data_IF_828173684094
#
_entry.id   IF_828173684094
#
_cell.length_a   1.000
_cell.length_b   1.000
_cell.length_c   1.000
_cell.angle_alpha   90.00
_cell.angle_beta   90.00
_cell.angle_gamma   90.00
#
_symmetry.space_group_name_H-M   'P 1'
#
loop_
_entity.id
_entity.type
_entity.pdbx_description
1 polymer ?
#
# COMPACT_ATOMS: atom_id res chain seq x y z
N UNK A 1 -3.44 -0.43 11.74
CA UNK A 1 -2.53 -0.99 11.64
C UNK A 1 -1.95 0.08 11.89
N UNK A 2 -0.41 0.42 11.94
CA UNK A 2 0.51 1.50 13.03
C UNK A 2 1.46 1.76 12.04
N UNK A 3 1.70 2.88 11.29
CA UNK A 3 2.83 3.58 10.66
C UNK A 3 3.94 4.14 11.11
N UNK A 4 5.70 3.59 10.89
CA UNK A 4 6.39 4.55 11.13
C UNK A 4 6.60 5.87 10.14
N UNK A 5 6.82 6.57 10.22
CA UNK A 5 6.65 7.80 9.28
C UNK A 5 7.85 9.01 9.49
N UNK A 6 8.46 9.86 8.64
CA UNK A 6 9.31 10.48 8.85
C UNK A 6 9.02 12.08 8.68
N UNK A 7 8.62 12.35 9.91
CA UNK A 7 8.16 14.00 10.16
C UNK A 7 9.82 14.82 9.82
N UNK A 8 10.80 14.27 9.98
CA UNK A 8 11.92 14.72 9.01
C UNK A 8 12.49 14.13 8.23
N UNK A 9 12.90 14.52 7.57
CA UNK A 9 13.82 13.24 6.44
C UNK A 9 15.01 13.01 6.75
N UNK A 10 15.54 12.17 6.91
CA UNK A 10 17.08 11.96 6.77
C UNK A 10 18.13 12.64 6.45
N UNK A 11 18.77 13.26 7.44
CA UNK A 11 19.64 14.47 6.81
C UNK A 11 21.14 14.21 7.37
N UNK A 12 22.69 14.56 6.79
CA UNK A 12 23.32 15.02 7.99
C UNK A 12 23.69 16.15 7.99
N UNK A 13 23.95 16.25 9.66
CA UNK A 13 24.08 17.08 10.55
C UNK A 13 25.51 17.24 11.33
N UNK A 14 25.48 18.42 11.98
CA UNK A 14 27.06 19.02 12.60
C UNK A 14 26.37 19.13 13.83
N UNK A 15 27.17 18.37 14.84
CA UNK A 15 26.58 18.60 16.19
C UNK A 15 27.16 20.13 16.73
N UNK A 16 26.24 20.70 17.62
CA UNK A 16 26.59 21.65 18.14
C UNK A 16 27.87 22.06 19.02
N UNK A 17 28.67 22.83 18.70
CA UNK A 17 30.13 23.02 19.63
C UNK A 17 30.73 21.86 19.13
N UNK A 18 31.00 21.02 18.25
CA UNK A 18 31.71 20.05 17.86
C UNK A 18 31.78 19.95 16.13
N UNK A 19 33.18 19.34 15.59
CA UNK A 19 32.61 19.36 14.64
C UNK A 19 32.42 18.39 13.54
N UNK A 20 32.08 17.50 14.58
CA UNK A 20 31.05 15.81 14.13
C UNK A 20 29.80 15.75 13.27
N UNK A 21 30.13 15.27 12.58
CA UNK A 21 28.71 14.97 11.59
C UNK A 21 28.32 13.37 12.09
N UNK A 22 26.70 13.30 12.41
CA UNK A 22 25.84 12.57 12.76
C UNK A 22 24.73 12.99 11.44
N UNK A 23 24.35 11.56 11.07
CA UNK A 23 22.68 11.69 10.65
C UNK A 23 21.74 11.70 11.71
N UNK A 24 20.69 12.65 11.20
CA UNK A 24 19.24 12.71 11.80
C UNK A 24 18.10 12.90 11.34
N UNK A 25 16.76 12.07 12.26
CA UNK A 25 15.84 12.35 11.10
C UNK A 25 14.73 12.25 12.57
N UNK A 26 13.43 12.85 12.35
CA UNK A 26 12.59 12.99 13.60
C UNK A 26 11.09 11.73 13.21
N UNK A 27 10.92 10.56 13.46
CA UNK A 27 9.70 9.80 13.58
C UNK A 27 9.00 10.27 14.14
N UNK A 28 7.35 9.69 13.63
CA UNK A 28 6.25 9.19 14.32
C UNK A 28 5.58 7.98 14.10
N UNK A 29 5.03 7.41 14.37
CA UNK A 29 3.98 5.82 14.71
C UNK A 29 2.68 6.37 14.88
N UNK A 30 1.88 6.28 13.63
CA UNK A 30 0.36 6.56 13.53
C UNK A 30 -0.24 6.04 12.91
N UNK A 31 -1.70 5.84 13.16
CA UNK A 31 -2.64 5.15 12.41
C UNK A 31 -2.40 5.80 10.68
N UNK A 32 -2.93 4.42 9.58
CA UNK A 32 -2.83 5.18 8.33
C UNK A 32 -3.63 6.55 8.19
N UNK A 33 -4.58 6.86 8.91
CA UNK A 33 -4.97 8.37 8.70
C UNK A 33 -4.17 9.21 9.32
N UNK A 34 -3.12 9.13 10.08
CA UNK A 34 -2.60 10.05 10.82
C UNK A 34 -2.53 10.73 12.13
N UNK A 35 -4.83 10.37 12.55
CA UNK A 35 -5.19 10.76 13.56
C UNK A 35 -4.72 10.66 15.05
N UNK A 36 -4.62 9.29 15.15
CA UNK A 36 -3.78 8.71 16.35
C UNK A 36 -2.50 8.13 16.70
N UNK A 37 -1.92 8.78 17.88
CA UNK A 37 -1.06 8.01 17.62
C UNK A 37 -0.49 6.52 18.35
N UNK A 38 0.57 5.78 17.91
CA UNK A 38 0.79 4.44 18.78
C UNK A 38 0.61 4.61 20.34
N UNK A 39 -0.25 3.69 21.14
CA UNK A 39 -0.57 3.94 22.77
C UNK A 39 0.23 3.13 23.09
N UNK A 40 1.27 2.40 22.87
CA UNK A 40 2.14 1.13 23.42
C UNK A 40 3.89 1.94 23.70
N UNK A 41 4.20 1.01 24.49
CA UNK A 41 5.61 1.57 24.32
C UNK A 41 6.04 0.01 23.61
N UNK A 42 7.11 0.29 22.54
CA UNK A 42 7.76 -0.55 21.89
C UNK A 42 9.03 0.34 21.47
N UNK A 43 10.21 -0.77 21.62
CA UNK A 43 11.70 -0.72 21.38
C UNK A 43 11.23 -0.94 19.23
N UNK A 44 12.08 0.11 18.90
CA UNK A 44 12.31 0.07 17.25
C UNK A 44 13.80 -0.64 16.97
N UNK A 45 14.00 -0.84 16.31
CA UNK A 45 14.91 -0.81 15.22
C UNK A 45 15.81 0.20 14.18
N UNK A 46 16.47 0.57 14.53
CA UNK A 46 17.01 2.04 13.87
C UNK A 46 18.63 1.61 13.17
N UNK A 47 18.10 1.36 11.90
CA UNK A 47 19.69 1.56 11.15
C UNK A 47 19.85 2.85 10.15
N UNK A 48 21.21 2.53 10.28
CA UNK A 48 21.56 3.62 9.15
C UNK A 48 22.32 2.10 8.16
N UNK A 49 21.87 2.71 6.75
CA UNK A 49 22.39 1.41 5.70
C UNK A 49 23.50 2.01 4.78
N UNK A 50 24.16 2.14 4.03
CA UNK A 50 24.94 1.69 2.74
C UNK A 50 24.42 1.24 1.75
N UNK A 51 24.11 1.72 0.68
CA UNK A 51 23.07 1.08 -0.58
C UNK A 51 24.76 1.33 -1.36
N UNK A 52 25.09 -0.21 -1.91
CA UNK A 52 25.99 0.04 -3.15
C UNK A 52 25.71 -1.45 -3.42
N UNK A 53 25.81 -1.22 -4.78
CA UNK A 53 25.40 -2.22 -5.77
C UNK A 53 24.55 -3.06 -5.89
N UNK A 54 23.05 -2.23 -5.45
CA UNK A 54 21.47 -3.03 -5.06
C UNK A 54 21.74 -3.55 -3.67
N UNK A 55 22.40 -3.87 -3.09
CA UNK A 55 22.85 -4.48 -1.61
C UNK A 55 22.83 -2.75 -0.64
N UNK A 56 21.92 -3.59 0.22
CA UNK A 56 21.93 -2.70 1.70
C UNK A 56 22.63 -3.24 2.78
N UNK A 57 23.81 -2.85 3.41
CA UNK A 57 24.67 -3.09 4.32
C UNK A 57 24.65 -2.28 5.81
N UNK A 58 24.46 -2.93 6.41
CA UNK A 58 24.17 -1.94 8.15
C UNK A 58 25.25 -1.23 8.34
N UNK A 59 25.70 -0.34 8.27
CA UNK A 59 26.65 0.74 8.93
C UNK A 59 26.79 0.39 10.15
N UNK A 60 25.44 1.35 10.67
CA UNK A 60 25.20 1.43 12.09
C UNK A 60 23.88 1.03 12.69
N UNK A 61 23.67 0.42 13.81
CA UNK A 61 22.52 -0.20 14.52
C UNK A 61 22.30 0.89 15.74
N UNK A 62 21.00 1.04 15.70
CA UNK A 62 20.55 1.53 17.27
C UNK A 62 19.14 1.28 17.50
N UNK A 63 19.04 0.55 18.89
CA UNK A 63 17.47 0.68 19.38
C UNK A 63 17.04 2.29 19.90
N UNK A 64 15.64 1.82 19.20
CA UNK A 64 15.02 3.06 19.80
C UNK A 64 13.58 3.70 20.41
N UNK A 65 13.54 3.88 22.06
CA UNK A 65 12.56 3.49 22.55
C UNK A 65 11.52 4.37 22.20
N UNK A 66 10.13 3.83 21.96
CA UNK A 66 8.80 4.32 21.80
C UNK A 66 8.26 4.48 23.27
N UNK A 67 7.59 5.09 23.29
CA UNK A 67 6.57 5.48 25.07
C UNK A 67 5.50 5.70 24.89
N UNK A 68 4.41 5.12 25.01
CA UNK A 68 2.81 5.65 25.22
C UNK A 68 2.78 6.93 25.09
N UNK A 69 2.39 7.63 24.69
CA UNK A 69 1.81 9.13 24.66
C UNK A 69 2.96 10.27 24.04
N UNK A 70 4.05 9.76 23.11
CA UNK A 70 4.90 10.06 22.29
C UNK A 70 4.37 10.60 21.24
N UNK A 71 4.72 11.64 20.54
CA UNK A 71 4.10 12.20 19.30
C UNK A 71 5.06 12.18 18.31
N UNK A 72 6.31 12.46 18.61
CA UNK A 72 7.61 11.69 17.63
C UNK A 72 8.96 11.10 18.33
N UNK A 73 9.78 10.87 17.83
CA UNK A 73 11.13 10.18 18.30
C UNK A 73 11.79 10.41 17.43
N UNK A 74 13.52 11.15 18.06
CA UNK A 74 14.12 11.72 17.46
C UNK A 74 15.19 10.17 16.99
N UNK A 75 15.81 10.30 16.57
CA UNK A 75 16.69 9.10 15.71
C UNK A 75 17.70 9.62 15.42
N UNK A 76 18.92 9.42 15.50
CA UNK A 76 20.23 9.56 15.39
C UNK A 76 21.82 8.48 15.37
N UNK A 77 22.21 8.79 14.22
CA UNK A 77 23.06 7.84 14.06
C UNK A 77 24.99 8.54 14.29
N UNK A 78 25.74 8.32 14.63
CA UNK A 78 27.06 8.32 14.86
C UNK A 78 27.57 8.11 13.13
N UNK A 79 28.28 8.83 12.31
CA UNK A 79 28.95 8.74 11.03
C UNK A 79 30.19 7.69 11.32
N UNK A 80 30.29 6.82 10.53
CA UNK A 80 31.85 6.37 10.88
C UNK A 80 32.83 6.39 10.16
N UNK A 81 33.92 7.37 10.21
CA UNK A 81 35.30 7.63 10.49
C UNK A 81 36.09 7.04 9.06
N UNK A 82 35.12 5.89 8.83
CA UNK A 82 36.13 5.00 7.78
C UNK A 82 35.79 6.08 6.18
N UNK A 83 36.59 5.66 5.29
CA UNK A 83 36.13 5.83 3.75
C UNK A 83 34.50 5.26 3.60
N UNK A 84 33.77 5.01 3.74
CA UNK A 84 32.55 4.39 3.57
C UNK A 84 32.14 5.75 2.70
N UNK A 85 31.62 5.82 1.32
CA UNK A 85 31.10 6.48 0.31
C UNK A 85 30.13 7.26 0.79
N UNK A 86 29.87 8.49 2.01
CA UNK A 86 29.01 8.64 2.21
C UNK A 86 27.81 9.32 1.08
N UNK A 87 28.06 8.94 -0.12
CA UNK A 87 26.96 9.19 -1.02
C UNK A 87 25.84 8.55 -1.72
N UNK A 88 25.22 7.70 -0.74
CA UNK A 88 24.63 6.52 -1.01
C UNK A 88 24.01 6.06 0.69
N UNK A 89 23.31 6.75 1.55
CA UNK A 89 23.37 5.80 3.05
C UNK A 89 21.09 6.07 2.47
N UNK A 90 21.11 4.89 3.40
CA UNK A 90 19.44 5.05 3.74
C UNK A 90 19.50 4.67 4.99
N UNK A 91 17.74 5.30 6.05
CA UNK A 91 17.69 4.76 7.18
C UNK A 91 16.26 4.03 6.93
N UNK A 92 16.51 2.86 7.72
CA UNK A 92 15.50 1.94 7.93
C UNK A 92 15.27 2.20 9.50
N UNK A 93 13.26 2.20 9.70
CA UNK A 93 13.28 2.18 10.95
C UNK A 93 12.20 1.20 11.29
N UNK A 94 12.32 0.11 12.00
CA UNK A 94 11.18 -1.07 11.99
C UNK A 94 10.87 -1.87 13.48
N UNK A 95 10.05 -2.01 13.71
CA UNK A 95 10.32 -3.15 14.62
C UNK A 95 11.72 -4.11 15.31
N UNK A 96 11.65 -4.87 14.31
CA UNK A 96 12.94 -5.92 13.91
C UNK A 96 14.13 -5.84 13.42
N UNK A 97 15.33 -6.27 14.23
CA UNK A 97 16.50 -6.19 13.29
C UNK A 97 16.79 -7.00 12.38
N UNK A 98 17.56 -6.28 11.11
CA UNK A 98 17.93 -6.52 9.83
C UNK A 98 16.93 -7.40 9.04
N UNK A 99 16.02 -6.81 9.17
CA UNK A 99 14.43 -7.01 8.18
C UNK A 99 15.10 -5.95 6.49
N UNK A 100 14.85 -7.14 5.57
CA UNK A 100 14.73 -6.55 4.31
C UNK A 100 13.36 -6.31 4.16
N UNK A 101 12.35 -6.48 4.48
CA UNK A 101 11.03 -6.39 4.50
C UNK A 101 10.06 -6.39 5.96
N UNK A 102 8.88 -5.85 6.01
CA UNK A 102 7.66 -6.52 6.56
C UNK A 102 6.96 -8.05 6.14
N UNK A 103 5.97 -8.79 7.12
CA UNK A 103 5.67 -10.00 6.93
C UNK A 103 4.24 -9.56 7.46
N UNK A 104 3.21 -9.35 6.45
CA UNK A 104 1.93 -9.07 6.86
C UNK A 104 1.16 -9.83 8.06
N UNK A 105 1.37 -10.98 7.87
CA UNK A 105 1.10 -12.01 8.84
C UNK A 105 1.71 -11.84 10.28
N UNK A 106 2.97 -11.48 10.80
CA UNK A 106 4.10 -11.31 11.64
C UNK A 106 3.77 -10.30 12.19
N UNK A 107 3.15 -9.54 11.56
CA UNK A 107 2.79 -7.58 11.94
C UNK A 107 1.06 -7.72 12.60
N UNK A 108 0.78 -8.63 12.08
CA UNK A 108 -0.92 -8.94 12.57
C UNK A 108 -0.79 -9.88 13.78
N UNK A 109 0.61 -10.33 14.49
CA UNK A 109 0.47 -11.08 15.64
C UNK A 109 -0.03 -10.24 16.62
N UNK A 110 -0.47 -11.22 17.58
CA UNK A 110 -1.30 -10.07 18.69
C UNK A 110 -0.06 -8.90 19.80
N UNK A 111 1.09 -9.66 19.69
CA UNK A 111 2.15 -8.95 20.55
C UNK A 111 2.69 -8.27 19.51
N UNK A 112 2.79 -8.30 18.43
CA UNK A 112 3.63 -7.46 17.22
C UNK A 112 3.01 -6.00 17.11
N UNK A 113 1.94 -5.48 17.77
CA UNK A 113 1.78 -4.05 17.77
C UNK A 113 1.27 -3.95 16.42
N UNK A 114 1.27 -4.15 15.70
CA UNK A 114 1.21 -3.87 13.80
C UNK A 114 2.14 -2.55 13.37
N UNK A 115 2.95 -2.57 13.89
CA UNK A 115 3.98 -1.44 13.31
C UNK A 115 4.23 -1.84 11.83
N UNK A 116 4.30 -1.00 11.03
CA UNK A 116 4.76 -1.11 9.89
C UNK A 116 5.92 -0.42 9.60
N UNK A 117 6.99 -0.67 9.12
CA UNK A 117 8.75 -0.32 8.85
C UNK A 117 8.69 1.11 7.80
N UNK A 118 9.77 1.52 8.00
CA UNK A 118 10.02 2.63 6.74
C UNK A 118 11.41 2.58 6.51
N UNK A 119 11.52 2.76 5.42
CA UNK A 119 12.82 2.78 4.41
C UNK A 119 12.68 4.07 4.06
N UNK A 120 13.87 4.97 4.17
CA UNK A 120 14.00 6.25 3.39
C UNK A 120 14.25 6.33 1.89
N UNK A 121 14.61 7.31 1.24
CA UNK A 121 14.90 7.28 -0.12
C UNK A 121 16.73 7.54 0.05
N UNK A 122 17.64 7.28 -0.75
CA UNK A 122 18.83 7.25 -0.14
C UNK A 122 19.52 8.83 -0.08
N UNK A 123 20.06 8.77 0.62
CA UNK A 123 20.49 10.33 0.73
C UNK A 123 22.12 10.82 0.79
N UNK A 124 22.44 11.47 1.07
CA UNK A 124 23.83 11.65 0.42
C UNK A 124 24.57 12.55 1.82
N UNK A 125 25.93 12.96 2.08
CA UNK A 125 26.29 13.59 3.25
C UNK A 125 25.70 15.49 2.77
N UNK A 126 25.53 15.86 1.92
CA UNK A 126 25.15 17.32 1.75
C UNK A 126 23.72 17.23 1.19
N UNK A 127 22.76 16.26 0.50
CA UNK A 127 21.50 16.10 0.42
C UNK A 127 20.92 15.46 1.49
N UNK A 128 19.37 16.00 1.45
CA UNK A 128 18.74 14.87 2.78
C UNK A 128 18.10 14.21 1.94
N UNK A 129 17.23 13.38 2.50
CA UNK A 129 16.55 12.36 1.34
C UNK A 129 15.22 12.55 1.24
N UNK A 130 14.92 12.57 -0.26
CA UNK A 130 13.26 13.48 -0.34
C UNK A 130 11.97 13.19 0.74
N UNK A 131 11.04 13.68 0.78
CA UNK A 131 10.07 13.57 1.68
C UNK A 131 9.19 12.26 1.06
N UNK A 132 9.80 10.99 1.13
CA UNK A 132 8.91 9.84 0.55
C UNK A 132 9.10 8.81 1.74
N UNK A 133 8.25 8.09 1.39
CA UNK A 133 9.35 6.58 2.28
C UNK A 133 8.52 5.46 1.48
N UNK A 134 9.69 3.93 1.33
CA UNK A 134 9.17 2.97 1.07
C UNK A 134 8.50 2.16 1.85
N UNK A 135 7.65 1.56 1.64
CA UNK A 135 7.60 0.34 2.00
C UNK A 135 7.89 -0.93 1.58
N UNK A 136 7.92 -2.03 2.31
CA UNK A 136 8.53 -3.43 1.68
C UNK A 136 7.68 -4.24 2.08
N UNK A 137 6.36 -5.33 1.28
CA UNK A 137 6.10 -5.82 2.30
C UNK A 137 5.97 -7.80 1.07
N UNK A 138 6.65 -8.59 1.96
CA UNK A 138 6.75 -9.83 1.55
C UNK A 138 5.26 -10.49 1.00
N UNK A 139 4.85 -10.76 -0.04
CA UNK A 139 3.61 -11.57 -0.36
C UNK A 139 4.07 -13.23 -0.28
N UNK A 140 3.24 -13.69 0.59
CA UNK A 140 3.24 -14.90 0.69
C UNK A 140 3.63 -16.13 -0.30
N UNK A 141 4.84 -16.57 -0.66
CA UNK A 141 5.33 -17.83 -1.84
C UNK A 141 5.39 -16.55 -2.69
N UNK A 142 5.99 -15.62 -2.34
CA UNK A 142 5.83 -14.54 -3.55
C UNK A 142 7.36 -13.24 -3.49
N UNK A 143 7.01 -12.68 -4.56
CA UNK A 143 8.36 -11.75 -4.46
C UNK A 143 8.25 -10.39 -3.49
N UNK A 144 9.19 -9.45 -2.97
CA UNK A 144 9.07 -8.49 -2.15
C UNK A 144 8.49 -7.69 -2.63
N UNK A 145 7.18 -6.57 -2.35
CA UNK A 145 6.17 -5.77 -2.94
C UNK A 145 7.10 -4.65 -2.21
N UNK A 146 6.91 -3.50 -3.10
CA UNK A 146 8.09 -2.45 -2.50
C UNK A 146 7.80 -1.14 -3.33
N UNK A 147 6.55 -0.50 -2.80
CA UNK A 147 5.78 0.85 -3.22
C UNK A 147 6.34 1.93 -2.43
N UNK A 148 6.55 2.74 -2.67
CA UNK A 148 6.84 4.01 -2.49
C UNK A 148 5.32 5.24 -2.30
N UNK A 149 5.44 5.94 -0.90
CA UNK A 149 4.33 6.75 -0.66
C UNK A 149 4.87 8.32 -0.30
N UNK A 150 4.21 9.46 -0.52
CA UNK A 150 5.03 10.05 -0.09
C UNK A 150 4.53 10.96 1.58
N UNK A 151 5.41 11.21 2.56
CA UNK A 151 5.37 12.04 3.97
C UNK A 151 4.20 13.10 4.22
N UNK A 152 3.61 13.47 3.08
CA UNK A 152 2.91 14.70 2.99
C UNK A 152 1.62 14.42 3.30
N UNK A 153 0.69 15.72 3.35
CA UNK A 153 -0.72 15.51 3.84
C UNK A 153 -1.88 14.61 2.45
N UNK A 154 -1.21 14.31 1.54
CA UNK A 154 -2.08 14.10 0.13
C UNK A 154 -2.61 12.41 0.22
N UNK A 155 -3.58 12.61 0.29
CA UNK A 155 -4.40 11.20 0.34
C UNK A 155 -4.15 10.05 -0.68
N UNK A 156 -3.98 10.14 -2.05
CA UNK A 156 -3.92 9.63 -2.62
C UNK A 156 -2.18 8.98 -2.94
N UNK A 157 -1.73 9.59 -2.37
CA UNK A 157 0.09 9.06 -1.91
C UNK A 157 0.32 8.48 -1.01
N UNK A 158 -0.69 8.27 -0.31
CA UNK A 158 -0.28 7.51 1.02
C UNK A 158 -0.77 5.87 0.60
N UNK A 159 -0.02 4.55 1.88
CA UNK A 159 -0.76 3.68 1.51
C UNK A 159 -1.71 3.36 2.41
N UNK A 160 -2.49 2.50 2.30
CA UNK A 160 -3.89 2.60 3.10
C UNK A 160 -3.96 0.81 4.05
N UNK A 161 -4.75 0.63 4.94
CA UNK A 161 -5.08 -0.64 5.47
C UNK A 161 -5.10 -1.79 4.41
N UNK A 162 -6.64 -1.33 3.88
CA UNK A 162 -7.34 -2.19 2.81
C UNK A 162 -6.51 -2.48 1.88
N UNK A 163 -5.43 -1.53 1.35
CA UNK A 163 -4.67 -1.50 -0.30
C UNK A 163 -3.57 -2.99 0.44
N UNK A 164 -2.86 -2.45 1.58
CA UNK A 164 -2.15 -3.78 2.10
C UNK A 164 -2.57 -4.58 2.49
N UNK A 165 -3.94 -4.76 2.67
CA UNK A 165 -4.27 -6.11 3.56
C UNK A 165 -4.86 -6.79 2.17
N UNK A 166 -5.28 -6.15 1.17
CA UNK A 166 -5.60 -6.60 -0.15
C UNK A 166 -4.60 -7.72 -0.87
N UNK A 167 -3.41 -6.69 -1.03
CA UNK A 167 -1.98 -6.83 -1.51
C UNK A 167 -1.84 -8.18 -1.10
N UNK A 168 -1.43 -8.53 0.39
CA UNK A 168 -0.66 -9.70 0.80
C UNK A 168 -1.60 -10.97 0.78
N UNK A 169 -3.12 -11.01 0.60
CA UNK A 169 -3.99 -12.22 0.22
C UNK A 169 -4.03 -12.06 -0.96
N UNK A 170 -3.19 -11.35 -2.42
CA UNK A 170 -3.18 -11.21 -3.57
C UNK A 170 -2.90 -12.78 -4.03
N UNK A 171 -1.83 -13.69 -3.34
CA UNK A 171 -1.08 -14.99 -3.64
C UNK A 171 -2.10 -15.67 -3.67
N UNK A 172 -3.49 -16.07 -3.54
CA UNK A 172 -4.10 -17.30 -2.97
C UNK A 172 -4.93 -17.04 -4.02
N UNK A 173 -4.83 -16.00 -5.05
CA UNK A 173 -5.30 -15.64 -6.36
C UNK A 173 -4.93 -17.07 -7.44
N UNK A 174 -3.56 -17.31 -6.90
CA UNK A 174 -2.91 -18.57 -7.80
C UNK A 174 -3.68 -19.76 -7.76
N UNK A 175 -3.95 -20.03 -6.55
CA UNK A 175 -5.02 -21.36 -6.13
C UNK A 175 -6.23 -21.07 -6.61
N UNK A 176 -6.65 -21.84 -7.82
CA UNK A 176 -8.25 -21.76 -8.15
C UNK A 176 -9.08 -22.39 -6.96
N UNK A 177 -8.89 -23.04 -5.96
CA UNK A 177 -9.42 -23.82 -4.85
C UNK A 177 -9.68 -23.03 -3.52
N UNK A 178 -8.50 -21.64 -3.78
CA UNK A 178 -9.14 -20.88 -2.80
C UNK A 178 -10.21 -19.99 -2.69
N UNK A 179 -10.72 -19.26 -1.73
CA UNK A 179 -12.19 -18.72 -2.08
C UNK A 179 -11.79 -17.42 -2.44
N UNK A 180 -10.46 -16.71 -2.07
CA UNK A 180 -10.41 -15.53 -3.01
C UNK A 180 -10.48 -16.04 -4.62
N UNK A 181 -9.50 -16.99 -4.81
CA UNK A 181 -9.43 -17.02 -6.11
C UNK A 181 -10.95 -17.68 -6.91
N UNK A 182 -11.91 -18.02 -6.10
CA UNK A 182 -13.38 -18.63 -6.41
C UNK A 182 -14.16 -16.90 -6.51
N UNK A 183 -14.01 -15.89 -5.84
CA UNK A 183 -14.74 -14.78 -5.51
C UNK A 183 -14.43 -13.98 -6.70
N UNK A 184 -12.68 -13.90 -7.03
CA UNK A 184 -12.46 -12.38 -7.66
C UNK A 184 -11.55 -13.37 -9.26
N UNK A 185 -11.89 -14.55 -9.46
CA UNK A 185 -11.49 -15.49 -10.83
C UNK A 185 -12.41 -15.89 -11.32
N UNK A 186 -12.41 -15.65 -12.72
CA UNK A 186 -13.53 -16.44 -13.58
C UNK A 186 -13.33 -17.98 -12.91
N UNK A 187 -14.06 -18.78 -13.80
CA UNK A 187 -14.11 -20.25 -13.04
C UNK A 187 -14.76 -20.86 -14.93
N UNK A 188 -13.45 -21.97 -15.41
CA UNK A 188 -12.54 -22.34 -15.22
C UNK A 188 -11.32 -20.80 -15.30
N UNK A 189 -10.52 -20.80 -14.77
CA UNK A 189 -9.45 -19.65 -15.17
C UNK A 189 -9.30 -19.55 -16.25
N UNK A 190 -9.13 -18.43 -16.95
CA UNK A 190 -8.83 -17.99 -18.14
C UNK A 190 -7.29 -17.76 -18.92
N UNK A 191 -6.94 -17.94 -19.66
CA UNK A 191 -5.12 -18.25 -20.15
C UNK A 191 -4.88 -16.16 -19.98
N UNK A 192 -6.18 -15.65 -19.91
CA UNK A 192 -5.62 -13.76 -19.45
C UNK A 192 -6.37 -13.47 -18.08
N UNK A 193 -5.95 -12.62 -17.95
CA UNK A 193 -6.65 -12.15 -16.80
C UNK A 193 -6.41 -10.54 -16.72
N UNK A 194 -7.72 -10.02 -16.97
CA UNK A 194 -7.82 -8.76 -17.19
C UNK A 194 -8.40 -7.64 -15.99
N UNK A 195 -7.79 -6.65 -15.70
CA UNK A 195 -7.79 -6.43 -13.81
C UNK A 195 -7.39 -4.84 -14.05
N UNK A 196 -8.09 -3.99 -13.88
CA UNK A 196 -8.66 -2.21 -13.31
C UNK A 196 -9.02 -1.75 -12.26
N UNK A 197 -8.00 -1.34 -11.63
CA UNK A 197 -8.16 -1.13 -10.17
C UNK A 197 -8.35 0.38 -10.21
N UNK A 198 -9.18 1.11 -9.75
CA UNK A 198 -9.89 2.41 -9.25
C UNK A 198 -9.43 3.26 -7.93
N UNK A 199 -9.10 4.35 -8.24
CA UNK A 199 -8.43 4.76 -7.23
C UNK A 199 -7.05 4.25 -6.55
N UNK A 200 -6.32 3.56 -7.34
CA UNK A 200 -5.36 3.36 -7.09
C UNK A 200 -4.16 3.51 -6.25
N UNK A 201 -4.27 4.96 -5.85
CA UNK A 201 -3.28 5.71 -5.32
C UNK A 201 -1.52 5.23 -5.32
N UNK A 202 -0.70 4.99 -4.25
CA UNK A 202 0.36 4.39 -4.57
C UNK A 202 0.82 2.80 -5.85
N UNK A 203 -0.73 2.46 -5.77
CA UNK A 203 -0.24 0.60 -6.90
C UNK A 203 -0.52 -0.12 -5.84
N UNK A 204 -0.56 -0.28 -4.95
CA UNK A 204 0.36 -1.28 -4.30
C UNK A 204 -1.10 -2.71 -4.45
N UNK A 205 -2.32 -2.71 -4.89
CA UNK A 205 -3.27 -3.94 -4.84
C UNK A 205 -2.67 -4.65 -6.63
N UNK A 206 -2.71 -3.93 -7.24
CA UNK A 206 -2.72 -3.66 -8.77
C UNK A 206 -1.12 -4.20 -8.95
N UNK A 207 -0.23 -3.70 -8.70
CA UNK A 207 1.21 -4.24 -8.72
C UNK A 207 1.41 -5.31 -7.37
N UNK A 208 1.10 -5.85 -6.31
CA UNK A 208 1.20 -6.85 -6.35
C UNK A 208 1.01 -8.23 -7.19
N UNK A 209 -0.57 -7.67 -7.81
CA UNK A 209 -0.90 -8.64 -8.50
C UNK A 209 -0.49 -8.71 -9.62
N UNK A 210 0.38 -8.09 -10.48
CA UNK A 210 0.84 -7.85 -11.88
C UNK A 210 2.05 -8.72 -11.07
N UNK A 211 2.89 -8.41 -10.21
CA UNK A 211 4.10 -9.35 -10.04
C UNK A 211 3.87 -10.54 -9.83
N UNK A 212 2.47 -11.52 -9.54
CA UNK A 212 2.55 -12.68 -9.19
C UNK A 212 1.62 -13.71 -10.08
N UNK A 213 0.57 -12.96 -11.12
CA UNK A 213 -0.20 -13.60 -12.11
C UNK A 213 0.12 -13.50 -13.52
N UNK A 214 0.77 -14.83 -13.80
CA UNK A 214 1.33 -14.78 -15.03
C UNK A 214 -0.06 -14.15 -16.32
N UNK A 215 0.61 -13.58 -17.52
CA UNK A 215 -0.33 -13.30 -18.26
C UNK A 215 -1.80 -11.75 -17.90
N UNK A 216 -1.51 -11.64 -16.76
CA UNK A 216 -2.31 -10.88 -16.48
C UNK A 216 -2.63 -9.31 -16.92
N UNK A 217 -3.19 -8.47 -17.60
CA UNK A 217 -3.16 -7.33 -17.69
C UNK A 217 -3.96 -6.36 -16.79
N UNK A 218 -2.94 -5.69 -16.46
CA UNK A 218 -3.27 -4.55 -15.26
C UNK A 218 -3.33 -3.27 -15.30
N UNK A 219 -4.30 -2.64 -15.15
CA UNK A 219 -4.67 -1.08 -15.37
C UNK A 219 -4.72 -0.44 -14.46
N UNK A 220 -3.91 0.39 -13.80
CA UNK A 220 -4.08 1.48 -12.60
C UNK A 220 -4.59 2.63 -12.78
N UNK A 221 -5.62 2.76 -12.02
CA UNK A 221 -6.10 4.28 -12.40
C UNK A 221 -6.83 5.36 -11.07
N UNK A 222 -6.67 6.41 -11.39
CA UNK A 222 -6.70 7.27 -10.33
C UNK A 222 -6.38 8.58 -11.00
N UNK A 223 -7.08 10.10 -9.99
CA UNK A 223 -6.73 11.09 -10.89
C UNK A 223 -5.04 11.52 -11.42
N UNK A 224 -4.90 12.26 -11.84
CA UNK A 224 -3.58 13.22 -12.31
C UNK A 224 -2.67 13.01 -11.37
N UNK A 225 -3.03 13.21 -10.04
CA UNK A 225 -2.40 14.03 -8.85
C UNK A 225 -1.62 12.54 -8.22
N UNK A 226 -2.08 11.20 -8.42
CA UNK A 226 -1.11 10.28 -8.21
C UNK A 226 -0.43 9.60 -9.07
N UNK A 227 -0.53 10.16 -10.16
CA UNK A 227 0.51 9.81 -11.80
C UNK A 227 1.85 9.68 -11.59
N UNK A 228 2.89 10.46 -11.04
CA UNK A 228 3.78 10.62 -10.52
C UNK A 228 4.32 9.37 -9.75
N UNK A 229 3.70 9.51 -8.74
CA UNK A 229 3.83 7.82 -7.21
C UNK A 229 3.75 6.85 -7.97
N UNK A 230 2.75 6.62 -8.84
CA UNK A 230 2.40 5.39 -9.25
C UNK A 230 2.88 4.99 -10.46
N UNK A 231 3.52 5.65 -11.17
CA UNK A 231 4.59 6.14 -12.44
C UNK A 231 5.93 5.61 -11.74
N UNK A 232 6.37 6.27 -10.71
CA UNK A 232 7.64 5.68 -9.71
C UNK A 232 7.70 4.67 -9.21
N UNK A 233 6.28 3.95 -8.86
CA UNK A 233 5.84 2.40 -8.45
C UNK A 233 6.02 1.25 -9.34
N UNK A 234 5.33 1.34 -10.54
CA UNK A 234 5.46 0.92 -11.98
C UNK A 234 7.21 0.37 -12.07
N UNK A 235 7.92 1.42 -12.39
CA UNK A 235 9.04 1.72 -12.56
C UNK A 235 9.82 0.44 -11.78
N UNK A 236 9.77 0.35 -10.69
CA UNK A 236 10.08 0.05 -9.74
C UNK A 236 10.03 -1.90 -9.45
N UNK A 237 9.36 -2.45 -10.08
CA UNK A 237 9.40 -3.62 -9.89
C UNK A 237 9.42 -4.55 -11.17
N UNK A 238 9.28 -5.69 -10.90
CA UNK A 238 9.95 -6.58 -11.71
C UNK A 238 7.89 -7.60 -11.82
N UNK A 239 7.71 -7.44 -12.90
CA UNK A 239 6.27 -7.95 -13.16
C UNK A 239 6.23 -9.71 -13.25
N UNK A 240 5.28 -10.67 -13.72
CA UNK A 240 5.02 -11.94 -13.91
C UNK A 240 5.89 -12.14 -15.30
N UNK A 241 5.94 -13.27 -15.54
CA UNK A 241 5.89 -13.62 -17.00
C UNK A 241 4.53 -13.25 -18.15
N UNK A 242 4.69 -13.12 -19.47
CA UNK A 242 3.70 -12.05 -19.73
C UNK A 242 2.56 -11.04 -19.19
N UNK A 243 2.21 -10.87 -18.23
CA UNK A 243 1.64 -9.83 -17.10
C UNK A 243 2.24 -8.30 -17.85
N UNK A 244 1.07 -7.43 -17.88
CA UNK A 244 1.59 -5.96 -18.49
C UNK A 244 0.72 -5.35 -17.12
N UNK A 245 1.36 -3.69 -16.83
CA UNK A 245 0.97 -3.17 -16.03
C UNK A 245 1.37 -1.41 -16.18
N UNK A 246 -0.32 -0.86 -16.16
CA UNK A 246 -0.03 0.54 -17.09
C UNK A 246 -0.82 1.67 -16.00
N UNK A 247 -0.67 2.68 -16.14
CA UNK A 247 -1.37 3.70 -15.54
C UNK A 247 -2.27 4.77 -16.59
N UNK A 248 -3.46 4.71 -16.02
CA UNK A 248 -4.70 5.69 -16.54
C UNK A 248 -4.96 6.68 -15.93
N UNK A 249 -5.02 8.20 -16.26
CA UNK A 249 -5.79 8.84 -15.44
C UNK A 249 -7.18 8.64 -16.12
N UNK A 250 -7.84 8.42 -14.45
CA UNK A 250 -9.72 8.24 -14.91
C UNK A 250 -10.51 9.59 -13.75
N UNK A 251 -11.11 9.93 -14.28
CA UNK A 251 -11.89 10.60 -13.10
C UNK A 251 -13.45 10.01 -13.48
N UNK A 252 -14.13 9.40 -12.11
CA UNK A 252 -15.25 8.59 -11.97
C UNK A 252 -16.36 9.33 -12.66
N UNK A 253 -16.29 11.03 -12.76
CA UNK A 253 -17.28 11.90 -13.19
C UNK A 253 -17.53 11.92 -14.50
N UNK A 254 -16.09 11.91 -15.63
CA UNK A 254 -15.93 11.90 -16.58
C UNK A 254 -16.48 10.78 -17.40
N UNK A 255 -16.44 11.22 -18.72
CA UNK A 255 -16.81 9.88 -19.82
C UNK A 255 -15.80 8.43 -19.83
N UNK A 256 -16.55 7.40 -20.00
CA UNK A 256 -15.58 6.09 -19.86
C UNK A 256 -14.61 6.09 -21.03
N UNK A 257 -13.52 6.33 -21.16
CA UNK A 257 -12.46 5.73 -21.63
C UNK A 257 -12.90 5.20 -22.99
N UNK A 258 -12.72 5.30 -24.51
CA UNK A 258 -13.00 4.46 -25.40
C UNK A 258 -11.70 2.93 -25.19
N UNK A 259 -10.80 3.37 -24.49
CA UNK A 259 -10.18 2.03 -24.67
C UNK A 259 -10.89 0.49 -23.01
N UNK A 260 -12.00 1.24 -22.71
CA UNK A 260 -12.40 0.20 -21.21
C UNK A 260 -13.88 0.21 -21.95
N UNK A 261 -14.52 1.10 -22.67
CA UNK A 261 -15.61 0.49 -23.89
C UNK A 261 -15.48 -0.85 -25.16
N UNK A 262 -14.03 -1.41 -25.00
CA UNK A 262 -13.91 -2.28 -26.12
C UNK A 262 -13.89 -3.70 -25.80
N UNK A 263 -14.65 -3.92 -26.76
CA UNK A 263 -15.21 -5.43 -26.35
C UNK A 263 -13.82 -6.86 -26.59
N UNK A 264 -12.78 -6.07 -27.16
CA UNK A 264 -11.60 -6.98 -27.72
C UNK A 264 -10.76 -7.13 -26.15
N UNK A 265 -10.96 -6.20 -25.11
CA UNK A 265 -10.28 -6.93 -24.06
C UNK A 265 -11.07 -6.77 -22.71
N UNK A 266 -12.00 -7.24 -22.41
CA UNK A 266 -13.01 -7.79 -21.62
C UNK A 266 -12.12 -7.72 -20.27
N UNK A 267 -13.07 -6.67 -19.04
CA UNK A 267 -12.46 -6.92 -17.98
C UNK A 267 -13.25 -8.01 -17.13
N UNK A 268 -11.94 -8.48 -16.82
CA UNK A 268 -12.36 -9.71 -15.33
C UNK A 268 -12.53 -9.15 -14.08
N UNK A 269 -12.16 -8.21 -13.67
CA UNK A 269 -12.10 -7.63 -12.82
C UNK A 269 -12.09 -6.31 -12.52
N UNK A 270 -12.60 -5.46 -11.72
CA UNK A 270 -12.69 -4.61 -11.21
C UNK A 270 -12.40 -4.81 -9.88
N UNK A 271 -11.49 -3.72 -9.08
CA UNK A 271 -11.11 -3.47 -8.28
C UNK A 271 -10.97 -1.71 -7.37
N UNK A 272 -11.28 -2.06 -6.11
CA UNK A 272 -11.05 -0.80 -5.43
C UNK A 272 -10.85 -1.06 -3.95
N UNK A 273 -9.72 0.24 -3.85
CA UNK A 273 -9.28 -0.45 -1.96
C UNK A 273 -9.01 1.00 -0.79
N UNK A 274 -10.08 0.83 -0.19
CA UNK A 274 -10.56 2.17 0.80
C UNK A 274 -10.98 3.67 -0.33
N UNK A 275 -11.68 2.92 -0.73
CA UNK A 275 -12.59 4.25 -1.92
C UNK A 275 -14.00 4.86 -1.35
N UNK A 276 -13.95 4.15 -0.55
CA UNK A 276 -15.54 4.56 0.42
C UNK A 276 -15.56 5.50 1.24
N UNK A 277 -14.71 6.22 1.98
CA UNK A 277 -14.01 7.19 2.94
C UNK A 277 -15.03 8.17 2.90
N UNK A 278 -15.15 8.77 1.83
CA UNK A 278 -15.91 9.81 1.26
C UNK A 278 -17.56 9.26 1.03
N UNK A 279 -18.31 9.40 2.07
CA UNK A 279 -19.67 9.12 1.32
C UNK A 279 -20.33 10.28 0.24
N UNK A 280 -19.74 11.44 0.18
CA UNK A 280 -19.60 12.11 -1.33
C UNK A 280 -19.17 11.72 -2.43
N UNK A 281 -18.40 10.87 -1.90
CA UNK A 281 -17.56 10.29 -3.55
C UNK A 281 -18.24 9.25 -3.66
N UNK A 282 -19.42 8.18 -3.45
CA UNK A 282 -20.39 7.38 -3.27
C UNK A 282 -20.72 7.13 -4.68
N UNK A 283 -21.46 8.03 -4.80
CA UNK A 283 -22.18 8.07 -6.00
C UNK A 283 -21.18 8.24 -7.38
N UNK A 284 -20.29 9.18 -7.04
CA UNK A 284 -18.97 8.79 -8.83
C UNK A 284 -18.85 7.46 -8.54
N UNK A 285 -18.48 6.95 -7.80
CA UNK A 285 -17.77 5.29 -7.87
C UNK A 285 -18.70 4.55 -8.39
N UNK A 286 -20.17 4.13 -7.71
CA UNK A 286 -21.08 3.37 -8.18
C UNK A 286 -21.09 3.58 -9.33
N UNK A 287 -21.46 4.90 -9.83
CA UNK A 287 -21.55 5.19 -11.31
C UNK A 287 -21.08 4.87 -12.17
N UNK A 288 -19.15 4.93 -12.41
CA UNK A 288 -18.46 4.34 -13.05
C UNK A 288 -18.26 2.71 -12.62
N UNK A 289 -18.50 2.06 -11.03
CA UNK A 289 -18.69 1.23 -11.62
C UNK A 289 -19.83 0.22 -12.77
N UNK A 290 -21.29 0.98 -12.48
CA UNK A 290 -22.19 0.96 -13.17
C UNK A 290 -21.48 0.79 -14.65
N UNK A 291 -21.11 1.50 -15.71
CA UNK A 291 -20.59 1.76 -16.61
C UNK A 291 -20.09 0.79 -16.92
N UNK A 292 -18.81 0.42 -16.01
CA UNK A 292 -17.92 -0.68 -16.66
C UNK A 292 -18.29 -1.47 -16.56
N UNK A 293 -19.19 -2.45 -15.49
CA UNK A 293 -20.04 -3.22 -15.48
C UNK A 293 -20.97 -3.92 -16.58
N UNK A 294 -21.70 -2.40 -17.43
CA UNK A 294 -22.78 -2.53 -18.12
C UNK A 294 -21.63 -2.55 -19.57
N UNK A 295 -20.65 -2.61 -19.68
CA UNK A 295 -19.46 -2.40 -21.19
C UNK A 295 -18.94 -3.69 -20.90
N UNK A 296 -18.85 -4.43 -19.68
CA UNK A 296 -17.73 -5.76 -19.60
C UNK A 296 -18.58 -6.60 -18.95
N UNK A 297 -19.71 -6.95 -19.54
CA UNK A 297 -20.69 -8.20 -19.05
C UNK A 297 -20.18 -9.28 -18.79
N UNK A 298 -20.61 -9.61 -16.72
CA UNK A 298 -20.07 -10.62 -16.36
C UNK A 298 -18.80 -10.34 -15.49
N UNK A 299 -17.86 -8.93 -15.39
CA UNK A 299 -16.87 -8.46 -14.89
C UNK A 299 -16.90 -8.98 -13.34
N UNK A 300 -15.92 -9.16 -12.72
CA UNK A 300 -16.00 -9.17 -11.45
C UNK A 300 -16.14 -7.42 -10.49
N UNK A 301 -16.74 -7.36 -9.35
CA UNK A 301 -16.04 -6.07 -8.76
C UNK A 301 -15.94 -6.14 -7.58
N UNK A 302 -14.91 -5.75 -7.55
CA UNK A 302 -14.42 -6.15 -5.50
C UNK A 302 -13.97 -4.89 -4.93
N UNK A 303 -14.56 -4.53 -3.40
CA UNK A 303 -14.19 -3.68 -2.94
C UNK A 303 -13.83 -3.83 -1.37
N UNK A 304 -12.13 -3.50 -1.31
CA UNK A 304 -11.54 -3.24 0.01
C UNK A 304 -11.70 -2.23 0.97
N UNK A 305 -12.47 -2.59 1.76
CA UNK A 305 -12.50 -0.82 2.91
C UNK A 305 -12.25 -1.42 3.79
N UNK A 306 -11.43 -0.27 4.93
CA UNK A 306 -12.29 -0.26 6.08
C UNK A 306 -12.62 0.69 6.40
N UNK A 307 -14.35 0.49 7.07
CA UNK A 307 -14.98 1.22 8.24
C UNK A 307 -14.29 2.17 8.94
N UNK A 308 -14.66 3.61 8.74
CA UNK A 308 -14.05 4.28 9.81
C UNK A 308 -15.44 4.70 9.94
N UNK A 309 -16.41 5.21 9.27
CA UNK A 309 -17.83 6.02 9.61
C UNK A 309 -18.84 5.65 9.35
N UNK A 310 -19.99 5.58 9.86
CA UNK A 310 -20.98 4.74 9.28
C UNK A 310 -21.77 5.65 8.07
N UNK A 311 -21.44 6.39 8.02
CA UNK A 311 -21.86 7.37 6.94
C UNK A 311 -21.56 6.64 5.75
N UNK A 312 -20.46 5.50 5.17
CA UNK A 312 -19.99 4.94 4.75
C UNK A 312 -20.89 3.95 4.22
N UNK A 313 -21.79 3.68 4.99
CA UNK A 313 -23.13 2.38 4.89
C UNK A 313 -23.55 3.01 3.38
N UNK A 314 -23.95 4.31 2.88
CA UNK A 314 -24.71 4.57 1.87
C UNK A 314 -24.12 4.48 0.72
N UNK A 315 -22.74 3.39 0.58
CA UNK A 315 -22.13 2.73 -0.34
C UNK A 315 -22.99 1.53 -0.76
N UNK A 316 -23.80 1.00 0.52
CA UNK A 316 -24.00 -0.38 0.10
C UNK A 316 -25.62 -0.31 -0.34
N UNK A 317 -26.49 0.85 -0.33
CA UNK A 317 -27.64 1.16 -0.42
C UNK A 317 -27.38 1.67 -1.90
N UNK A 318 -26.46 2.42 -2.37
CA UNK A 318 -26.24 2.97 -3.76
C UNK A 318 -26.06 1.76 -4.81
N UNK A 319 -24.74 0.94 -4.00
CA UNK A 319 -24.35 -0.76 -5.17
C UNK A 319 -26.07 -1.19 -5.64
N UNK A 320 -26.91 -1.18 -4.18
CA UNK A 320 -28.17 -2.05 -4.60
C UNK A 320 -29.04 -1.54 -5.42
N UNK A 321 -29.12 -0.08 -5.36
CA UNK A 321 -30.11 0.70 -6.26
C UNK A 321 -29.42 0.66 -7.75
N UNK A 322 -28.36 0.33 -8.16
CA UNK A 322 -27.40 0.20 -9.01
C UNK A 322 -27.42 -0.51 -10.03
N UNK A 323 -28.27 -2.01 -8.88
CA UNK A 323 -27.85 -3.33 -9.29
C UNK A 323 -26.98 -4.42 -9.13
N UNK A 324 -26.54 -4.25 -8.35
CA UNK A 324 -25.35 -4.82 -7.45
C UNK A 324 -25.47 -6.32 -6.52
N UNK A 325 -25.56 -6.86 -7.09
CA UNK A 325 -25.74 -7.95 -5.72
C UNK A 325 -24.61 -8.62 -5.41
N UNK A 326 -24.22 -8.22 -3.44
CA UNK A 326 -23.20 -8.55 -3.01
C UNK A 326 -22.93 -10.55 -3.60
N UNK A 327 -22.01 -11.06 -3.65
CA UNK A 327 -21.73 -12.86 -3.67
C UNK A 327 -20.72 -13.13 -2.71
N UNK A 328 -19.98 -12.47 -2.19
CA UNK A 328 -18.83 -12.70 -1.25
C UNK A 328 -18.97 -11.81 -0.37
N UNK A 329 -18.44 -12.04 1.20
CA UNK A 329 -18.04 -10.93 2.07
C UNK A 329 -16.63 -11.65 2.58
N UNK A 330 -15.40 -11.31 2.88
CA UNK A 330 -14.59 -11.61 3.30
C UNK A 330 -14.24 -10.59 4.46
N UNK A 331 -13.64 -11.25 5.36
CA UNK A 331 -13.48 -10.36 6.51
C UNK A 331 -11.78 -10.44 7.20
N UNK A 332 -10.85 -9.32 7.14
CA UNK A 332 -8.97 -9.40 7.44
C UNK A 332 -9.18 -8.54 8.92
N UNK A 333 -9.28 -9.46 9.91
CA UNK A 333 -8.97 -9.07 11.28
C UNK A 333 -7.41 -8.10 11.28
N UNK A 334 -7.01 -6.70 11.56
CA UNK A 334 -5.94 -6.18 11.76
C UNK A 334 -5.56 -6.60 13.20
N UNK A 335 -4.21 -6.06 13.14
CA UNK A 335 -3.92 -6.60 14.78
C UNK A 335 -4.34 -5.52 15.96
N UNK A 336 -5.10 -4.16 15.34
CA UNK A 336 -5.63 -3.49 16.37
C UNK A 336 -4.82 -2.86 17.37
N UNK A 337 -5.78 -1.98 18.22
CA UNK A 337 -4.54 -1.49 19.22
C UNK A 337 -4.99 -1.87 20.35
N UNK A 338 -6.18 -2.27 20.78
CA UNK A 338 -6.64 -2.96 22.03
C UNK A 338 -6.82 -4.48 21.96
N UNK A 339 -7.38 -5.28 20.71
CA UNK A 339 -7.01 -6.33 20.24
C UNK A 339 -7.25 -6.92 19.01
N UNK A 340 -6.88 -7.95 18.62
CA UNK A 340 -6.82 -8.07 17.17
C UNK A 340 -8.59 -8.37 16.47
N UNK A 341 -8.77 -7.31 15.38
CA UNK A 341 -9.79 -7.22 15.07
C UNK A 341 -10.86 -6.46 15.50
N UNK A 342 -10.00 -5.67 16.40
CA UNK A 342 -10.70 -4.31 16.92
C UNK A 342 -11.06 -3.54 15.16
N UNK A 343 -10.39 -3.54 14.35
CA UNK A 343 -10.41 -3.00 13.30
C UNK A 343 -10.58 -4.05 11.97
N UNK A 344 -10.82 -3.93 11.25
CA UNK A 344 -11.47 -4.75 10.19
C UNK A 344 -11.20 -4.65 8.86
N UNK A 345 -10.69 -4.74 7.64
CA UNK A 345 -10.83 -5.02 6.56
C UNK A 345 -11.87 -5.95 5.92
N UNK A 346 -12.82 -5.17 5.34
CA UNK A 346 -13.71 -5.95 4.47
C UNK A 346 -13.31 -6.61 3.17
N UNK A 347 -13.57 -7.76 2.34
CA UNK A 347 -13.74 -7.55 1.10
C UNK A 347 -15.08 -7.80 0.50
N UNK A 348 -15.68 -6.83 -0.14
CA UNK A 348 -17.39 -6.92 -0.49
C UNK A 348 -16.97 -7.51 -2.19
N UNK A 349 -17.43 -8.85 -2.45
CA UNK A 349 -17.08 -8.77 -4.16
C UNK A 349 -18.88 -8.99 -4.84
N UNK A 350 -19.35 -8.08 -5.67
CA UNK A 350 -20.20 -7.79 -6.55
C UNK A 350 -20.66 -8.36 -7.60
N UNK A 351 -21.39 -8.62 -8.50
CA UNK A 351 -21.91 -8.96 -9.71
C UNK A 351 -22.83 -8.29 -9.99
N UNK A 352 -22.59 -7.52 -10.96
CA UNK A 352 -24.17 -6.70 -12.14
C UNK A 352 -25.47 -7.24 -12.12
N UNK A 353 -26.69 -7.58 -11.58
CA UNK A 353 -27.42 -8.38 -11.94
C UNK A 353 -27.96 -7.69 -13.86
N UNK A 354 -27.77 -8.71 -13.93
CA UNK A 354 -28.34 -8.86 -15.87
C UNK A 354 -29.74 -8.11 -15.99
N UNK A 355 -29.60 -6.98 -16.57
CA UNK A 355 -31.08 -6.63 -16.53
C UNK A 355 -31.62 -6.40 -17.68
#
# INVERSE_FOLDING_TARGET
>A
MRYIRFLKSPRVVTDKGTSRKQVHCLITITSDLGDSFLPYDIQLAAELLATADSEENVLVWSNAQWTAGMRSLPITFPLPKSQVSLTNLRVRVGGEPKRAHDEFLAISEPDARGVVSAWSPPFTSNVGAPKLVQRRFKLPDGPVTTIWEETGESIARHLWDAGITLSCQTPALRNSTSDLAKALRPSPFKPHFNVLELGTGCGMVGIAMAQIIPNSKVLLTDLSEAKEIVERNINSVTIAPGASLAFMELDWDADLPHDLQSTSDQLDLVLAADCTYNPDSSPALVNILARLSKANPGVVVAIAMKMRHSSEEVFFDLMKDAGFMETTKMDFPLPGDVEVGEEVVYLHVYKATVG
#
